data_IF_551283794204
#
_entry.id   IF_551283794204
#
_cell.length_a   1.000
_cell.length_b   1.000
_cell.length_c   1.000
_cell.angle_alpha   90.00
_cell.angle_beta   90.00
_cell.angle_gamma   90.00
#
_symmetry.space_group_name_H-M   'P 1'
#
loop_
_entity.id
_entity.type
_entity.pdbx_description
1 polymer ?
#
# COMPACT_ATOMS: atom_id res chain seq x y z
N UNK A 1 -41.84 -58.93 40.54
CA UNK A 1 -41.59 -57.76 39.94
C UNK A 1 -40.57 -57.92 38.61
N UNK A 2 -41.10 -57.93 37.68
CA UNK A 2 -39.66 -57.94 36.71
C UNK A 2 -39.00 -56.69 35.98
N UNK A 3 -37.74 -56.95 36.32
CA UNK A 3 -36.56 -55.71 35.80
C UNK A 3 -36.15 -56.28 34.52
N UNK A 4 -37.03 -55.21 33.18
CA UNK A 4 -36.29 -56.18 31.95
C UNK A 4 -35.26 -55.05 31.48
N UNK A 5 -33.80 -55.74 31.24
CA UNK A 5 -32.46 -55.20 30.69
C UNK A 5 -32.71 -54.84 29.56
N UNK A 6 -32.90 -53.54 28.94
CA UNK A 6 -32.48 -53.20 27.55
C UNK A 6 -31.10 -53.35 27.26
N UNK A 7 -30.52 -53.84 26.03
CA UNK A 7 -29.32 -54.02 25.47
C UNK A 7 -29.32 -52.97 24.33
N UNK A 8 -28.25 -52.09 24.89
CA UNK A 8 -28.01 -51.08 23.32
C UNK A 8 -26.99 -51.97 22.74
N UNK A 9 -27.72 -51.84 21.18
CA UNK A 9 -26.76 -52.21 20.82
C UNK A 9 -25.57 -51.44 19.61
N UNK A 10 -24.55 -51.73 20.00
CA UNK A 10 -23.91 -50.17 19.36
C UNK A 10 -23.24 -50.83 17.83
N UNK A 11 -23.71 -49.87 16.46
CA UNK A 11 -23.00 -50.50 15.13
C UNK A 11 -21.79 -49.67 14.98
N UNK A 12 -20.70 -50.11 14.98
CA UNK A 12 -19.95 -49.51 14.57
C UNK A 12 -19.81 -49.55 12.79
N UNK A 13 -19.37 -48.18 12.32
CA UNK A 13 -19.66 -47.61 11.45
C UNK A 13 -18.16 -47.50 10.94
N UNK A 14 -17.66 -48.19 10.07
CA UNK A 14 -16.09 -48.56 9.50
C UNK A 14 -16.51 -47.67 8.21
N UNK A 15 -15.38 -46.83 8.24
CA UNK A 15 -14.90 -45.52 7.21
C UNK A 15 -14.22 -45.86 6.17
N UNK A 16 -15.06 -45.48 4.58
CA UNK A 16 -14.09 -45.76 3.63
C UNK A 16 -12.66 -44.99 3.52
N UNK A 17 -12.25 -45.93 2.62
CA UNK A 17 -10.53 -45.35 2.40
C UNK A 17 -10.52 -44.44 1.43
N UNK A 18 -10.35 -43.28 1.50
CA UNK A 18 -10.26 -42.43 0.52
C UNK A 18 -8.98 -42.60 -0.83
N UNK A 19 -9.06 -43.22 -1.63
CA UNK A 19 -8.40 -42.87 -2.42
C UNK A 19 -7.34 -41.95 -3.25
N UNK A 20 -6.07 -41.86 -2.92
CA UNK A 20 -5.34 -40.90 -3.60
C UNK A 20 -4.98 -40.57 -5.03
N UNK A 21 -5.82 -39.30 -5.29
CA UNK A 21 -5.80 -38.66 -6.72
C UNK A 21 -4.17 -38.31 -7.10
N UNK A 22 -3.66 -38.86 -8.23
CA UNK A 22 -2.53 -38.34 -8.65
C UNK A 22 -2.45 -36.22 -9.10
N UNK A 23 -1.18 -36.12 -8.39
CA UNK A 23 -1.12 -34.81 -8.28
C UNK A 23 -1.02 -34.30 -10.62
N UNK A 24 -1.56 -33.47 -11.12
CA UNK A 24 -1.87 -32.82 -11.96
C UNK A 24 -2.22 -30.81 -11.77
N UNK A 25 -0.57 -30.70 -11.07
CA UNK A 25 -0.74 -28.86 -11.31
C UNK A 25 0.54 -28.53 -11.13
N UNK A 26 1.06 -28.78 -12.49
CA UNK A 26 2.51 -28.17 -12.14
C UNK A 26 2.79 -27.57 -14.01
N UNK A 27 2.10 -28.07 -14.26
CA UNK A 27 1.97 -27.09 -15.90
C UNK A 27 1.36 -25.87 -16.41
N UNK A 28 -0.19 -25.65 -15.60
CA UNK A 28 -0.70 -24.33 -16.05
C UNK A 28 -0.19 -22.82 -15.63
N UNK A 29 0.90 -22.49 -14.85
CA UNK A 29 1.90 -21.65 -14.19
C UNK A 29 2.57 -21.26 -15.21
N UNK A 30 3.68 -21.98 -16.00
CA UNK A 30 4.19 -21.37 -17.06
C UNK A 30 3.66 -21.03 -18.20
N UNK A 31 2.63 -21.45 -18.06
CA UNK A 31 1.56 -21.48 -19.70
C UNK A 31 1.34 -19.91 -19.54
N UNK A 32 1.15 -19.63 -18.26
CA UNK A 32 0.19 -18.32 -18.32
C UNK A 32 1.22 -17.05 -18.27
N UNK A 33 2.35 -17.12 -17.58
CA UNK A 33 3.59 -16.37 -17.30
C UNK A 33 3.59 -15.81 -18.88
N UNK A 34 3.75 -16.75 -20.08
CA UNK A 34 4.61 -16.82 -20.78
C UNK A 34 3.47 -16.12 -21.89
N UNK A 35 1.90 -16.22 -21.57
CA UNK A 35 1.69 -14.95 -22.35
C UNK A 35 1.02 -13.76 -22.08
N UNK A 36 1.14 -13.49 -20.84
CA UNK A 36 1.23 -12.29 -20.45
C UNK A 36 2.71 -11.42 -20.91
N UNK A 37 3.69 -12.31 -20.82
CA UNK A 37 4.99 -11.53 -21.44
C UNK A 37 4.96 -10.91 -22.81
N UNK A 38 4.20 -11.84 -23.59
CA UNK A 38 4.03 -12.06 -25.06
C UNK A 38 2.76 -10.32 -25.56
N UNK A 39 1.79 -10.30 -24.59
CA UNK A 39 0.68 -9.37 -24.28
C UNK A 39 1.72 -8.02 -24.10
N UNK A 40 2.66 -7.59 -23.06
CA UNK A 40 2.96 -6.74 -23.15
C UNK A 40 4.25 -5.95 -23.90
N UNK A 41 4.74 -6.89 -24.66
CA UNK A 41 5.37 -6.36 -25.68
C UNK A 41 5.21 -5.85 -26.93
N UNK A 42 3.71 -6.58 -27.02
CA UNK A 42 2.69 -6.16 -28.33
C UNK A 42 2.41 -4.80 -27.88
N UNK A 43 2.13 -4.60 -26.90
CA UNK A 43 1.38 -3.08 -26.96
C UNK A 43 2.54 -1.68 -26.50
N UNK A 44 3.61 -2.12 -26.83
CA UNK A 44 4.88 -1.02 -26.63
C UNK A 44 5.26 -1.02 -27.80
N UNK A 45 5.26 -1.80 -28.76
CA UNK A 45 5.42 -1.39 -30.46
C UNK A 45 3.86 -0.40 -30.99
N UNK A 46 3.13 -0.44 -30.25
CA UNK A 46 1.58 0.08 -31.36
C UNK A 46 1.95 1.48 -30.23
N UNK A 47 2.60 1.90 -29.56
CA UNK A 47 3.14 2.95 -29.29
C UNK A 47 3.63 4.42 -30.52
N UNK A 48 4.88 3.85 -30.59
CA UNK A 48 5.94 4.53 -31.38
C UNK A 48 5.51 4.91 -32.84
N UNK A 49 4.45 4.83 -33.48
CA UNK A 49 4.36 5.55 -34.65
C UNK A 49 3.15 5.93 -35.09
N UNK A 50 3.32 7.51 -34.70
CA UNK A 50 2.81 8.58 -34.86
C UNK A 50 3.39 10.15 -34.66
N UNK A 51 4.45 10.41 -35.06
CA UNK A 51 5.37 11.16 -35.42
C UNK A 51 5.04 12.16 -36.92
N UNK A 52 4.11 12.94 -36.84
CA UNK A 52 4.41 13.54 -37.97
C UNK A 52 5.78 14.13 -38.59
N UNK A 53 5.93 14.07 -39.79
CA UNK A 53 7.06 14.50 -40.41
C UNK A 53 6.92 15.98 -41.12
N UNK A 54 6.63 17.50 -40.41
CA UNK A 54 6.98 18.74 -41.01
C UNK A 54 6.80 19.02 -39.73
N UNK A 55 7.80 19.88 -39.13
CA UNK A 55 7.71 21.10 -38.29
C UNK A 55 9.01 21.52 -37.55
N UNK A 56 9.75 22.01 -38.94
CA UNK A 56 11.24 22.58 -38.42
C UNK A 56 10.30 24.18 -37.69
N UNK A 57 10.56 24.03 -36.33
CA UNK A 57 10.96 25.25 -36.04
C UNK A 57 12.43 25.67 -35.13
N UNK A 58 12.75 26.62 -35.46
CA UNK A 58 14.44 26.88 -35.12
C UNK A 58 14.37 26.93 -33.64
N UNK A 59 15.55 26.29 -33.20
CA UNK A 59 16.16 25.90 -32.17
C UNK A 59 16.20 27.51 -31.22
N UNK A 60 15.10 27.45 -30.56
CA UNK A 60 14.95 28.20 -29.84
C UNK A 60 15.73 27.36 -28.41
N UNK A 61 16.96 28.03 -27.78
CA UNK A 61 17.61 27.66 -26.86
C UNK A 61 16.71 26.33 -26.01
N UNK A 62 17.31 25.47 -26.34
CA UNK A 62 17.21 24.28 -24.89
C UNK A 62 17.37 24.53 -23.88
N UNK A 63 17.28 25.60 -22.99
CA UNK A 63 18.03 25.55 -21.36
C UNK A 63 17.61 24.21 -20.86
N UNK A 64 19.19 23.37 -21.41
CA UNK A 64 19.40 21.75 -20.54
C UNK A 64 19.52 22.51 -18.94
N UNK A 65 18.53 22.94 -18.35
CA UNK A 65 18.80 22.94 -16.88
C UNK A 65 19.15 21.75 -16.50
N UNK A 66 20.13 21.80 -15.90
CA UNK A 66 21.29 20.80 -15.27
C UNK A 66 20.04 19.50 -14.04
N UNK A 67 20.87 18.19 -14.01
CA UNK A 67 19.31 17.62 -13.77
C UNK A 67 20.07 17.80 -11.99
N UNK A 68 18.77 18.96 -11.36
CA UNK A 68 19.20 20.01 -10.37
C UNK A 68 17.79 20.74 -9.90
N UNK A 69 17.18 19.82 -8.95
CA UNK A 69 16.41 19.83 -7.90
C UNK A 69 15.05 19.62 -8.24
N UNK A 70 14.63 18.26 -8.34
CA UNK A 70 13.67 17.39 -8.47
C UNK A 70 12.77 18.60 -7.26
N UNK A 71 11.52 19.08 -7.97
CA UNK A 71 10.77 19.69 -6.75
C UNK A 71 10.20 18.66 -5.82
N UNK A 72 10.97 19.11 -4.70
CA UNK A 72 10.06 18.34 -3.65
C UNK A 72 8.66 18.20 -3.61
N UNK A 73 8.37 19.67 -3.60
CA UNK A 73 6.64 20.09 -3.70
C UNK A 73 5.76 19.34 -4.31
N UNK A 74 6.45 19.31 -5.64
CA UNK A 74 5.71 18.96 -7.09
C UNK A 74 5.46 17.24 -6.65
N UNK A 75 6.59 17.09 -6.39
CA UNK A 75 6.68 14.70 -6.36
C UNK A 75 5.93 14.69 -5.17
N UNK A 76 6.26 14.83 -4.04
CA UNK A 76 4.80 15.10 -3.04
C UNK A 76 3.44 15.48 -3.26
N UNK A 77 3.59 16.24 -4.15
CA UNK A 77 1.87 16.55 -4.36
C UNK A 77 1.36 15.38 -5.63
N UNK A 78 2.27 14.84 -6.77
CA UNK A 78 1.78 13.67 -7.47
C UNK A 78 1.81 12.43 -6.78
N UNK A 79 2.42 12.07 -5.81
CA UNK A 79 2.30 10.73 -4.66
C UNK A 79 1.45 11.23 -4.13
N UNK A 80 0.83 12.16 -3.55
CA UNK A 80 -0.62 12.36 -3.31
C UNK A 80 -1.57 12.49 -3.60
N UNK A 81 -1.48 12.45 -4.63
CA UNK A 81 -2.80 12.79 -5.90
C UNK A 81 -2.38 10.86 -6.18
N UNK A 82 -1.23 10.33 -6.20
CA UNK A 82 -1.39 8.92 -6.86
C UNK A 82 -1.34 7.99 -5.55
N UNK A 83 -1.80 8.81 -4.30
CA UNK A 83 -2.41 7.69 -3.00
C UNK A 83 -3.79 8.10 -3.27
N UNK A 84 -4.33 8.80 -3.39
CA UNK A 84 -6.10 8.82 -3.40
C UNK A 84 -6.50 8.25 -4.35
N UNK A 85 -6.04 7.56 -5.77
CA UNK A 85 -6.65 6.79 -6.37
C UNK A 85 -6.88 5.59 -5.75
N UNK A 86 -6.37 5.21 -4.67
CA UNK A 86 -6.80 3.98 -3.61
C UNK A 86 -7.57 4.17 -2.95
N UNK A 87 -8.12 5.25 -2.57
CA UNK A 87 -9.69 5.35 -1.54
C UNK A 87 -10.55 4.58 -1.58
N UNK A 88 -10.92 3.71 -0.80
CA UNK A 88 -11.60 3.08 -0.66
C UNK A 88 -11.18 1.26 -1.36
N UNK A 89 -10.18 1.35 -1.39
CA UNK A 89 -9.63 -0.02 -1.78
C UNK A 89 -9.40 -0.96 -0.21
N UNK A 90 -9.90 -1.90 -0.20
CA UNK A 90 -10.20 -3.09 1.03
C UNK A 90 -8.84 -2.99 1.77
N UNK A 91 -8.87 -3.09 3.05
CA UNK A 91 -7.90 -3.46 4.25
C UNK A 91 -7.65 -5.11 3.63
N UNK A 92 -6.07 -5.33 3.58
CA UNK A 92 -5.07 -6.53 3.74
C UNK A 92 -4.17 -6.55 2.44
N UNK A 93 -3.02 -7.47 2.56
CA UNK A 93 -2.37 -7.51 1.70
C UNK A 93 -1.24 -6.01 1.41
N UNK A 94 -0.63 -6.01 0.45
CA UNK A 94 0.46 -5.04 0.02
C UNK A 94 0.37 -4.27 -1.16
N UNK A 95 -0.71 -5.05 -2.24
CA UNK A 95 -1.20 -4.52 -3.43
C UNK A 95 -2.56 -3.98 -4.08
N UNK A 96 -2.85 -3.81 -4.66
CA UNK A 96 -4.02 -3.47 -5.06
C UNK A 96 -5.62 -4.21 -4.77
N UNK A 97 -4.57 -5.15 -6.06
CA UNK A 97 -5.75 -6.43 -6.18
C UNK A 97 -6.07 -7.08 -4.33
N UNK A 98 -4.57 -7.57 -3.91
CA UNK A 98 -4.98 -7.94 -2.70
C UNK A 98 -5.55 -6.84 -1.09
N UNK A 99 -5.63 -5.63 -1.50
CA UNK A 99 -5.89 -5.06 -0.58
C UNK A 99 -4.84 -4.15 -0.26
N UNK A 100 -4.77 -3.33 1.07
CA UNK A 100 -3.35 -2.51 1.70
C UNK A 100 -3.56 -2.87 3.13
N UNK A 101 -2.56 -3.25 3.91
CA UNK A 101 -2.32 -3.16 5.75
C UNK A 101 -1.65 -1.87 5.21
N UNK A 102 -1.33 -1.09 6.58
CA UNK A 102 -1.19 0.36 6.65
C UNK A 102 0.45 0.56 6.16
N UNK A 103 1.23 -0.31 6.20
CA UNK A 103 2.74 -0.36 5.81
C UNK A 103 3.00 -0.79 4.41
N UNK A 104 1.99 -1.59 3.99
CA UNK A 104 2.11 -2.25 2.54
C UNK A 104 1.45 -0.76 1.52
N UNK A 105 0.50 -0.50 2.33
CA UNK A 105 -0.08 1.01 1.62
C UNK A 105 1.29 2.09 1.14
N UNK A 106 1.83 2.77 2.31
CA UNK A 106 2.69 3.49 2.52
C UNK A 106 3.85 3.10 1.43
N UNK A 107 4.36 1.32 1.70
CA UNK A 107 5.47 0.67 0.95
C UNK A 107 4.85 0.96 -0.86
N UNK A 108 3.77 0.72 -1.43
CA UNK A 108 3.35 0.78 -2.46
C UNK A 108 3.37 2.38 -2.81
N UNK A 109 2.71 3.18 -2.30
CA UNK A 109 2.86 4.48 -2.93
C UNK A 109 4.08 5.27 -2.80
N UNK A 110 5.44 5.19 -2.43
CA UNK A 110 6.39 5.65 -2.13
C UNK A 110 7.33 5.00 -3.23
N UNK A 111 7.34 3.66 -3.24
CA UNK A 111 7.80 2.76 -4.34
C UNK A 111 7.49 2.89 -5.85
N UNK A 112 6.23 3.46 -6.09
CA UNK A 112 5.96 4.44 -7.25
C UNK A 112 7.05 5.38 -7.62
N UNK A 113 7.09 6.35 -6.68
CA UNK A 113 8.34 7.27 -6.83
C UNK A 113 9.72 7.21 -6.81
N UNK A 114 10.03 5.62 -6.39
CA UNK A 114 11.45 5.66 -6.56
C UNK A 114 12.19 5.60 -4.94
N UNK A 115 11.24 5.28 -4.18
CA UNK A 115 11.71 5.55 -2.74
C UNK A 115 11.05 4.45 -2.55
N UNK A 116 11.89 3.76 -1.30
CA UNK A 116 12.29 2.54 -1.00
C UNK A 116 11.90 2.64 0.59
N UNK A 117 10.67 1.75 0.76
CA UNK A 117 10.28 1.50 2.67
C UNK A 117 10.30 0.07 2.60
N UNK A 118 10.40 0.56 3.87
CA UNK A 118 10.78 -1.38 4.80
C UNK A 118 9.47 -1.80 4.94
N UNK A 119 9.10 -2.98 4.93
CA UNK A 119 7.97 -3.85 5.02
C UNK A 119 6.95 -3.62 6.26
N UNK A 120 7.07 -3.28 7.23
CA UNK A 120 6.79 -3.17 7.97
C UNK A 120 6.58 -1.51 9.11
N UNK A 121 5.67 -1.31 9.34
CA UNK A 121 5.50 0.24 9.83
C UNK A 121 6.73 0.51 11.57
N UNK A 122 6.79 -0.53 11.88
CA UNK A 122 7.58 -0.37 13.06
C UNK A 122 9.71 0.03 12.28
N UNK A 123 9.33 -0.42 11.59
CA UNK A 123 10.92 -0.58 10.98
C UNK A 123 10.73 0.87 9.72
N UNK A 124 9.89 1.36 9.54
CA UNK A 124 9.41 2.51 8.63
C UNK A 124 9.82 3.40 9.55
N UNK A 125 9.35 3.26 11.31
CA UNK A 125 9.53 4.35 12.06
C UNK A 125 11.23 4.75 12.23
N UNK A 126 12.06 3.94 11.67
CA UNK A 126 13.37 4.30 11.86
C UNK A 126 14.24 4.47 10.42
N UNK A 127 13.27 5.16 9.50
CA UNK A 127 13.80 5.67 8.13
C UNK A 127 13.57 6.65 7.91
N UNK A 128 14.26 8.20 7.36
CA UNK A 128 14.27 9.49 7.22
C UNK A 128 14.73 10.12 8.83
N UNK A 129 14.18 11.20 8.56
CA UNK A 129 14.80 11.96 9.64
C UNK A 129 13.49 12.24 10.85
N UNK A 130 13.23 12.50 12.13
CA UNK A 130 12.35 12.73 12.83
C UNK A 130 11.75 14.70 12.65
N UNK A 131 10.61 14.54 12.18
CA UNK A 131 9.70 16.02 12.10
C UNK A 131 8.99 15.95 13.27
N UNK A 132 8.97 17.48 14.08
CA UNK A 132 8.06 18.10 14.61
C UNK A 132 6.62 18.17 14.42
N UNK A 133 5.97 18.23 15.50
CA UNK A 133 4.21 18.00 14.82
C UNK A 133 3.88 19.23 14.20
N UNK A 134 4.45 20.35 14.47
CA UNK A 134 4.25 21.92 13.55
C UNK A 134 4.83 21.71 12.79
N UNK A 135 5.78 21.08 11.93
CA UNK A 135 6.48 20.72 11.34
C UNK A 135 6.27 19.98 10.30
N UNK A 136 5.18 19.23 10.46
CA UNK A 136 4.80 18.46 9.84
C UNK A 136 4.01 18.76 8.00
N UNK A 137 4.36 18.06 6.88
CA UNK A 137 4.19 18.66 5.49
C UNK A 137 4.21 16.90 4.37
N UNK A 138 2.93 17.88 4.22
CA UNK A 138 2.90 16.89 2.93
C UNK A 138 3.85 15.76 2.42
N UNK A 139 3.19 14.41 2.71
CA UNK A 139 4.48 13.24 1.74
C UNK A 139 4.89 12.40 3.32
N UNK A 140 5.25 13.43 4.70
CA UNK A 140 5.74 13.00 6.08
C UNK A 140 5.11 11.58 6.28
N UNK A 141 5.57 10.62 7.05
CA UNK A 141 4.69 9.47 7.60
C UNK A 141 4.19 9.51 8.57
N UNK A 142 3.51 9.63 9.48
CA UNK A 142 2.60 9.31 10.96
C UNK A 142 2.57 8.00 11.44
N UNK A 143 3.32 7.96 12.25
CA UNK A 143 3.09 6.70 13.16
C UNK A 143 2.43 6.95 14.32
N UNK A 144 1.55 6.14 14.48
CA UNK A 144 0.61 5.29 15.72
C UNK A 144 1.20 4.13 16.16
N UNK A 145 0.51 4.09 17.51
CA UNK A 145 0.65 2.86 18.56
C UNK A 145 -0.51 1.90 17.75
N UNK A 146 -0.17 0.80 18.02
CA UNK A 146 -1.34 -0.34 17.69
C UNK A 146 -2.03 -0.23 18.80
N UNK A 147 -3.42 -1.31 18.36
CA UNK A 147 -4.72 -1.25 19.33
C UNK A 147 -4.25 -2.09 20.50
N UNK A 148 -4.23 -1.34 21.17
CA UNK A 148 -3.49 -2.58 23.00
C UNK A 148 -2.30 -3.03 23.21
N UNK A 149 -1.67 -1.84 22.19
CA UNK A 149 -0.04 -1.93 22.07
C UNK A 149 1.01 -0.31 22.77
N UNK A 150 1.79 -1.07 23.44
CA UNK A 150 2.86 0.53 23.50
C UNK A 150 3.84 0.82 22.57
N UNK A 151 3.94 -0.48 21.51
CA UNK A 151 4.75 0.06 20.12
C UNK A 151 3.88 0.21 19.26
N UNK A 152 4.98 0.98 18.03
CA UNK A 152 4.44 1.53 16.34
C UNK A 152 3.52 0.32 16.39
N UNK A 153 2.39 0.73 16.10
CA UNK A 153 1.32 -0.54 15.07
C UNK A 153 1.02 0.04 13.70
N UNK A 154 0.92 1.12 13.35
CA UNK A 154 -0.07 1.95 12.53
C UNK A 154 1.01 3.23 11.66
N UNK A 155 1.21 3.64 10.17
CA UNK A 155 1.32 4.46 9.82
C UNK A 155 0.53 4.88 8.72
N UNK A 156 0.72 5.91 8.32
CA UNK A 156 -0.14 6.97 7.43
C UNK A 156 0.46 8.01 6.38
N UNK A 157 0.25 8.42 5.68
CA UNK A 157 0.97 9.75 4.95
C UNK A 157 -0.05 10.94 4.98
N UNK A 158 0.63 11.82 5.65
CA UNK A 158 0.10 12.97 5.63
C UNK A 158 -0.15 13.66 4.64
N UNK A 159 -1.44 14.27 4.36
CA UNK A 159 -1.90 15.20 3.04
C UNK A 159 -1.29 16.44 3.06
N UNK A 160 -2.17 17.30 4.30
CA UNK A 160 -2.33 18.25 4.50
C UNK A 160 -1.96 19.03 6.07
N UNK A 161 -1.34 20.42 6.15
CA UNK A 161 -0.98 20.71 7.69
C UNK A 161 -1.81 22.13 7.88
N UNK A 162 -2.58 22.77 8.48
CA UNK A 162 -3.36 23.73 8.30
C UNK A 162 -2.56 24.40 9.27
N UNK A 163 -2.14 25.45 8.37
CA UNK A 163 -0.93 26.47 9.47
C UNK A 163 -2.19 27.63 10.14
N UNK A 164 -3.10 27.29 9.91
CA UNK A 164 -4.34 28.34 10.51
C UNK A 164 -4.58 27.72 12.18
N UNK A 165 -5.27 26.50 11.85
CA UNK A 165 -5.88 25.57 12.54
C UNK A 165 -4.55 24.15 13.28
N UNK A 166 -3.88 24.26 13.03
CA UNK A 166 -2.95 23.05 13.26
C UNK A 166 -3.48 21.54 12.79
N UNK A 167 -4.43 21.58 12.28
CA UNK A 167 -5.16 20.50 11.74
C UNK A 167 -4.16 19.71 10.45
N UNK A 168 -3.98 18.43 11.07
CA UNK A 168 -3.55 17.61 9.70
C UNK A 168 -4.51 16.83 10.10
N UNK A 169 -4.51 16.46 8.54
CA UNK A 169 -5.17 15.20 7.83
C UNK A 169 -4.30 14.49 6.65
N UNK A 170 -4.64 13.46 6.85
CA UNK A 170 -4.02 12.06 6.54
C UNK A 170 -4.26 10.89 5.35
N UNK A 171 -3.56 10.13 4.90
CA UNK A 171 -3.98 8.85 3.74
C UNK A 171 -3.62 7.40 4.27
N UNK A 172 -4.51 6.55 4.76
CA UNK A 172 -3.81 5.11 5.10
C UNK A 172 -4.89 4.46 4.96
N UNK A 173 -4.46 2.87 5.16
CA UNK A 173 -5.21 1.97 4.96
C UNK A 173 -6.06 1.69 6.26
N UNK A 174 -6.42 1.79 6.99
CA UNK A 174 -7.84 1.70 8.15
C UNK A 174 -8.16 -0.23 7.67
N UNK A 175 -7.89 -0.93 8.75
CA UNK A 175 -8.62 -2.21 8.99
C UNK A 175 -9.93 -2.06 8.98
N UNK A 176 -10.61 -1.48 9.42
CA UNK A 176 -11.75 -1.59 9.01
C UNK A 176 -12.82 -0.91 7.71
N UNK A 177 -11.73 0.44 7.10
CA UNK A 177 -12.70 1.19 6.10
C UNK A 177 -11.44 0.88 5.06
N UNK A 178 -10.87 0.56 4.41
CA UNK A 178 -10.00 -0.02 3.64
C UNK A 178 -9.27 1.55 3.98
N UNK A 179 -8.13 2.27 2.67
CA UNK A 179 -7.79 3.64 2.80
C UNK A 179 -8.80 4.18 2.24
N UNK A 180 -8.63 5.30 3.31
CA UNK A 180 -9.40 6.11 3.33
C UNK A 180 -8.19 7.80 4.21
N UNK A 181 -9.35 8.45 4.39
CA UNK A 181 -8.81 9.94 4.98
C UNK A 181 -9.29 10.11 6.36
N UNK A 182 -8.67 10.74 7.34
CA UNK A 182 -9.15 10.63 8.54
C UNK A 182 -8.13 12.04 9.03
N UNK A 183 -8.32 12.16 10.46
CA UNK A 183 -7.66 14.12 10.85
C UNK A 183 -7.14 13.27 12.49
N UNK A 184 -6.00 13.99 12.41
CA UNK A 184 -5.27 13.98 13.67
C UNK A 184 -5.65 13.92 14.89
N UNK A 185 -6.45 14.93 14.43
CA UNK A 185 -7.68 15.86 16.16
C UNK A 185 -8.34 14.66 16.61
N UNK A 186 -8.79 13.80 15.38
CA UNK A 186 -9.74 12.98 16.28
C UNK A 186 -9.55 12.01 17.18
N UNK A 187 -10.04 11.71 18.21
CA UNK A 187 -9.62 11.44 19.48
C UNK A 187 -8.98 10.09 19.33
N UNK A 188 -9.46 9.41 18.51
CA UNK A 188 -8.65 8.02 18.20
C UNK A 188 -7.23 7.88 17.77
N UNK A 189 -7.09 8.87 16.65
CA UNK A 189 -5.45 9.21 16.64
C UNK A 189 -4.66 10.18 17.21
N UNK A 190 -5.55 10.81 17.86
CA UNK A 190 -4.53 12.07 18.68
C UNK A 190 -3.96 11.16 20.17
N UNK A 191 -4.70 10.36 20.27
CA UNK A 191 -4.49 9.73 21.69
C UNK A 191 -3.37 8.10 21.56
N UNK A 192 -3.34 8.22 19.88
CA UNK A 192 -2.00 7.24 19.55
C UNK A 192 -1.12 7.58 18.69
N UNK A 193 -1.01 8.80 18.26
CA UNK A 193 -0.10 9.47 17.79
C UNK A 193 1.32 9.45 18.88
N UNK A 194 2.63 9.54 17.79
CA UNK A 194 3.70 8.68 18.51
C UNK A 194 4.84 9.99 17.46
N UNK A 195 4.89 10.11 16.45
CA UNK A 195 5.72 11.13 15.79
C UNK A 195 5.39 10.90 14.12
N UNK A 196 6.55 11.71 13.61
CA UNK A 196 6.12 11.82 12.08
C UNK A 196 7.86 11.40 11.63
N UNK A 197 8.21 11.01 10.42
CA UNK A 197 9.18 10.99 9.88
C UNK A 197 9.12 11.43 8.47
N UNK A 198 10.02 12.43 8.00
CA UNK A 198 10.43 13.01 6.46
C UNK A 198 11.16 11.91 5.87
N UNK A 199 10.97 11.14 4.98
CA UNK A 199 11.32 10.08 3.62
C UNK A 199 11.90 10.94 2.47
N UNK A 200 10.85 12.11 1.93
CA UNK A 200 11.63 12.25 1.08
C UNK A 200 13.06 13.49 1.15
N UNK A 201 13.13 13.58 -0.03
CA UNK A 201 14.33 14.41 0.26
C UNK A 201 14.54 15.66 0.69
N UNK A 202 15.03 16.81 1.06
CA UNK A 202 15.38 17.99 1.64
C UNK A 202 15.18 18.76 0.49
#
# INVERSE_FOLDING_TARGET
>A
MAVIAAASVTVSATKPATLKAPAQHKATHAATAARNAAEAEEMHLASVSRTNPFEIIAPEAMHLDAPGDMDVEQLSADMLGFARKFIGTRSGGKAPRSGFDCSGFTGYVFSNFGISLASNSRAQYNQGHQVKRDEIQPGDLLFFRGRGSKGIGHVAIALENNPVTGEVTFIHSATSKGVCIDRLSSAYYAARYVGARRVLPD
#
